data_IF_800957143400
#
_entry.id   IF_800957143400
#
_cell.length_a   1.000
_cell.length_b   1.000
_cell.length_c   1.000
_cell.angle_alpha   90.00
_cell.angle_beta   90.00
_cell.angle_gamma   90.00
#
_symmetry.space_group_name_H-M   'P 1'
#
loop_
_entity.id
_entity.type
_entity.pdbx_description
1 polymer ?
#
# COMPACT_ATOMS: atom_id res chain seq x y z
N UNK A 1 0.36 11.15 25.26
CA UNK A 1 0.22 10.21 25.57
C UNK A 1 0.57 9.61 23.87
N UNK A 2 1.71 8.13 23.27
CA UNK A 2 1.38 7.85 22.36
C UNK A 2 1.01 7.33 20.99
N UNK A 3 0.33 8.05 20.20
CA UNK A 3 -0.45 7.13 19.43
C UNK A 3 0.09 5.83 18.63
N UNK A 4 1.24 5.69 18.67
CA UNK A 4 2.18 4.79 18.22
C UNK A 4 2.16 3.55 17.96
N UNK A 5 1.50 2.92 19.12
CA UNK A 5 1.24 1.67 19.18
C UNK A 5 0.56 0.96 18.22
N UNK A 6 -0.83 1.92 18.12
CA UNK A 6 -2.42 0.63 17.50
C UNK A 6 -2.14 1.03 15.99
N UNK A 7 -1.75 2.07 15.42
CA UNK A 7 -1.59 1.72 14.11
C UNK A 7 -0.53 0.75 13.64
N UNK A 8 1.12 1.33 14.23
CA UNK A 8 2.40 -0.04 13.89
C UNK A 8 1.60 -1.36 14.16
N UNK A 9 1.00 -2.03 15.00
CA UNK A 9 0.57 -2.97 15.72
C UNK A 9 -0.55 -3.71 14.83
N UNK A 10 -1.18 -2.77 14.17
CA UNK A 10 -2.81 -2.83 13.29
C UNK A 10 -2.13 -3.53 11.79
N UNK A 11 -0.93 -2.73 11.70
CA UNK A 11 -0.32 -3.49 10.17
C UNK A 11 0.74 -4.18 10.47
N UNK A 12 1.41 -4.84 11.30
CA UNK A 12 2.36 -5.92 11.74
C UNK A 12 1.46 -7.11 11.93
N UNK A 13 0.29 -7.03 12.38
CA UNK A 13 -0.80 -8.25 12.16
C UNK A 13 -1.21 -8.22 11.29
N UNK A 14 -0.41 -8.01 9.65
CA UNK A 14 -1.71 -8.22 8.17
C UNK A 14 -0.99 -9.21 8.22
N UNK A 15 -1.51 -10.72 7.31
CA UNK A 15 -1.16 -11.65 6.68
C UNK A 15 -0.52 -11.15 5.13
N UNK A 16 0.46 -10.63 4.80
CA UNK A 16 0.77 -10.33 3.51
C UNK A 16 1.02 -11.21 2.84
N UNK A 17 0.35 -10.85 1.57
CA UNK A 17 0.13 -11.30 -0.03
C UNK A 17 -0.59 -12.98 0.39
N UNK A 18 -1.26 -13.56 1.51
CA UNK A 18 -1.64 -14.45 1.81
C UNK A 18 -2.80 -15.07 1.31
N UNK A 19 -3.74 -14.64 0.59
CA UNK A 19 -4.69 -14.96 -0.40
C UNK A 19 -4.09 -14.49 -1.78
N UNK A 20 -3.17 -14.07 -2.45
CA UNK A 20 -2.22 -14.07 -4.04
C UNK A 20 -2.83 -15.19 -4.59
N UNK A 21 -3.43 -15.14 -5.55
CA UNK A 21 -4.00 -16.06 -6.89
C UNK A 21 -5.04 -17.19 -6.03
N UNK A 22 -5.61 -16.59 -4.66
CA UNK A 22 -6.89 -17.24 -4.15
C UNK A 22 -8.17 -16.36 -4.63
N UNK A 23 -8.90 -16.58 -4.77
CA UNK A 23 -10.46 -15.97 -4.58
C UNK A 23 -10.79 -15.67 -2.78
N UNK A 24 -10.22 -16.14 -2.00
CA UNK A 24 -10.63 -15.78 -0.47
C UNK A 24 -10.28 -14.53 -0.32
N UNK A 25 -11.49 -13.59 0.46
CA UNK A 25 -11.63 -12.58 0.48
C UNK A 25 -11.81 -11.23 -0.87
N UNK A 26 -11.79 -12.09 -1.92
CA UNK A 26 -11.12 -10.92 -3.38
C UNK A 26 -12.56 -9.90 -3.49
N UNK A 27 -13.80 -10.41 -3.33
CA UNK A 27 -15.17 -9.33 -2.94
C UNK A 27 -14.89 -8.13 -2.50
N UNK A 28 -14.37 -8.31 -1.01
CA UNK A 28 -13.53 -6.93 -0.18
C UNK A 28 -12.67 -6.61 -0.62
N UNK A 29 -11.06 -6.96 -1.34
CA UNK A 29 -9.93 -6.42 -2.03
C UNK A 29 -10.42 -5.70 -3.26
N UNK A 30 -11.25 -6.36 -4.14
CA UNK A 30 -12.09 -5.61 -5.34
C UNK A 30 -13.22 -4.46 -4.48
N UNK A 31 -13.53 -4.10 -4.08
CA UNK A 31 -14.44 -2.97 -2.74
C UNK A 31 -13.35 -2.17 -2.75
N UNK A 32 -12.67 -2.18 -1.71
CA UNK A 32 -11.41 -1.57 -1.60
C UNK A 32 -10.82 -0.90 -2.44
N UNK A 33 -10.51 -1.97 -3.37
CA UNK A 33 -9.66 -1.46 -4.68
C UNK A 33 -10.53 -0.40 -5.52
N UNK A 34 -11.52 -0.65 -5.58
CA UNK A 34 -12.22 0.52 -6.28
C UNK A 34 -12.57 1.87 -5.56
N UNK A 35 -12.33 1.73 -4.51
CA UNK A 35 -12.45 2.77 -3.15
C UNK A 35 -11.14 3.57 -3.91
N UNK A 36 -10.23 2.85 -3.79
CA UNK A 36 -8.97 3.56 -3.68
C UNK A 36 -8.69 4.29 -5.19
N UNK A 37 -9.27 3.57 -6.06
CA UNK A 37 -9.12 3.92 -7.67
C UNK A 37 -10.03 5.47 -7.14
N UNK A 38 -11.46 5.62 -6.66
CA UNK A 38 -12.35 6.68 -6.65
C UNK A 38 -11.31 7.83 -5.89
N UNK A 39 -10.76 7.39 -4.83
CA UNK A 39 -9.76 8.34 -4.04
C UNK A 39 -8.82 9.07 -5.12
N UNK A 40 -8.12 8.23 -5.72
CA UNK A 40 -7.21 8.73 -6.77
C UNK A 40 -7.78 9.81 -8.04
N UNK A 41 -9.63 9.93 -7.78
CA UNK A 41 -10.23 10.26 -8.96
C UNK A 41 -10.80 9.57 -10.34
N UNK A 42 -10.36 8.36 -10.16
CA UNK A 42 -11.00 7.39 -11.11
C UNK A 42 -12.39 7.09 -11.26
N UNK A 43 -12.77 7.54 -12.00
CA UNK A 43 -14.45 7.30 -11.66
C UNK A 43 -15.11 5.91 -12.34
N UNK A 44 -14.39 5.59 -13.33
CA UNK A 44 -14.80 4.12 -13.80
C UNK A 44 -13.89 3.65 -13.91
N UNK A 45 -13.42 2.88 -12.98
CA UNK A 45 -11.67 1.33 -12.69
C UNK A 45 -12.49 -0.11 -13.23
N UNK A 46 -11.48 -0.41 -13.85
CA UNK A 46 -11.90 -1.77 -14.32
C UNK A 46 -10.97 -2.28 -13.72
N UNK A 47 -11.28 -3.86 -12.90
CA UNK A 47 -10.17 -4.59 -11.78
C UNK A 47 -9.94 -5.62 -13.05
N UNK A 48 -8.86 -6.07 -13.00
CA UNK A 48 -8.02 -7.84 -13.44
C UNK A 48 -7.59 -8.04 -12.23
N UNK A 49 -7.23 -9.08 -12.40
CA UNK A 49 -6.64 -9.76 -11.71
C UNK A 49 -5.33 -10.69 -12.34
N UNK A 50 -4.24 -10.50 -12.13
CA UNK A 50 -3.09 -11.03 -12.66
C UNK A 50 -2.90 -12.31 -11.91
N UNK A 51 -1.69 -12.86 -12.64
CA UNK A 51 -0.99 -14.15 -11.80
C UNK A 51 -0.01 -13.69 -11.19
N UNK A 52 0.58 -13.96 -9.84
CA UNK A 52 1.58 -14.11 -9.19
C UNK A 52 3.02 -14.02 -10.23
N UNK A 53 3.02 -14.56 -11.05
CA UNK A 53 4.33 -14.57 -12.16
C UNK A 53 3.89 -13.34 -13.38
N UNK A 54 3.19 -12.79 -13.75
CA UNK A 54 3.36 -11.85 -14.41
C UNK A 54 3.13 -10.46 -13.85
N UNK A 55 3.79 -10.74 -12.10
CA UNK A 55 3.79 -8.86 -11.58
C UNK A 55 5.23 -8.13 -11.94
N UNK A 56 6.26 -9.01 -12.65
CA UNK A 56 7.13 -8.42 -13.00
C UNK A 56 6.96 -7.69 -14.39
N UNK A 57 6.75 -8.10 -15.54
CA UNK A 57 6.35 -7.48 -16.71
C UNK A 57 5.13 -6.69 -16.25
N UNK A 58 4.16 -6.81 -15.47
CA UNK A 58 3.01 -5.94 -15.11
C UNK A 58 3.19 -4.67 -14.49
N UNK A 59 4.47 -4.58 -13.73
CA UNK A 59 4.72 -3.48 -13.05
C UNK A 59 6.06 -3.09 -14.10
N UNK A 60 6.72 -3.41 -15.17
CA UNK A 60 6.89 -2.27 -16.07
C UNK A 60 5.91 -1.55 -17.20
N UNK A 61 5.59 -2.77 -17.54
CA UNK A 61 4.22 -2.06 -18.11
C UNK A 61 3.71 -0.63 -17.27
N UNK A 62 3.79 -0.75 -16.07
CA UNK A 62 2.93 0.25 -15.32
C UNK A 62 3.80 1.32 -15.69
N UNK A 63 3.12 2.18 -16.82
CA UNK A 63 3.89 3.61 -16.63
C UNK A 63 3.15 4.74 -15.74
N UNK A 64 4.27 4.92 -14.77
CA UNK A 64 3.92 5.09 -13.75
C UNK A 64 3.73 7.10 -13.84
N UNK A 65 4.32 7.30 -14.38
CA UNK A 65 4.18 9.19 -14.68
C UNK A 65 2.78 9.35 -15.14
N UNK A 66 1.89 8.65 -16.29
CA UNK A 66 0.47 8.36 -17.02
C UNK A 66 -0.64 8.36 -16.18
N UNK A 67 -0.29 7.49 -15.03
CA UNK A 67 -1.00 6.79 -14.04
C UNK A 67 -1.70 7.92 -13.03
N UNK A 68 -3.33 8.24 -13.45
CA UNK A 68 -3.83 8.48 -12.12
C UNK A 68 -3.66 8.88 -10.45
N UNK A 69 -3.35 6.61 -10.63
CA UNK A 69 -2.78 6.67 -9.37
C UNK A 69 -1.79 7.01 -8.73
N UNK A 70 -0.70 7.18 -9.52
CA UNK A 70 0.81 7.86 -8.98
C UNK A 70 0.68 9.19 -9.23
N UNK A 71 -0.14 10.14 -9.59
CA UNK A 71 -0.45 11.72 -9.85
C UNK A 71 -1.02 11.79 -8.47
N UNK A 72 -2.34 10.67 -7.83
CA UNK A 72 -2.49 10.92 -6.27
C UNK A 72 -1.26 10.18 -5.34
N UNK A 73 -0.87 9.97 -5.57
CA UNK A 73 0.13 8.75 -4.55
C UNK A 73 1.24 10.12 -4.12
N UNK A 74 1.83 10.34 -5.29
CA UNK A 74 3.22 11.45 -5.23
C UNK A 74 2.50 12.44 -4.71
N UNK A 75 1.35 13.01 -4.58
CA UNK A 75 0.88 13.86 -3.45
C UNK A 75 1.28 14.09 -2.38
N UNK A 76 0.53 12.85 -1.59
CA UNK A 76 0.39 12.14 -0.28
C UNK A 76 1.61 12.50 0.59
N UNK A 77 3.04 12.22 0.28
CA UNK A 77 4.17 12.28 1.53
C UNK A 77 4.13 14.18 1.29
N UNK A 78 3.96 15.12 0.42
CA UNK A 78 4.10 16.30 0.73
C UNK A 78 2.89 17.11 1.57
N UNK A 79 1.81 16.45 1.51
CA UNK A 79 0.54 16.47 2.48
C UNK A 79 1.08 16.19 3.79
N UNK A 80 1.86 14.86 4.13
CA UNK A 80 1.59 14.17 5.36
C UNK A 80 3.21 15.11 5.93
N UNK A 81 3.89 15.97 4.99
CA UNK A 81 4.92 16.79 5.27
C UNK A 81 4.67 18.17 5.54
N UNK A 82 3.55 18.60 5.17
CA UNK A 82 3.09 19.81 5.84
C UNK A 82 2.12 19.79 6.74
N UNK A 83 1.26 18.97 7.35
CA UNK A 83 0.58 18.86 8.39
C UNK A 83 1.50 18.25 9.24
N UNK A 84 2.78 17.32 9.34
CA UNK A 84 3.89 17.34 10.34
C UNK A 84 4.75 18.43 10.87
N UNK A 85 4.81 19.73 9.65
CA UNK A 85 5.26 20.60 9.70
C UNK A 85 4.55 21.85 10.64
N UNK A 86 3.11 21.56 10.09
CA UNK A 86 2.39 22.53 11.16
C UNK A 86 2.45 22.46 12.42
N UNK A 87 1.84 21.04 12.44
CA UNK A 87 1.59 20.59 14.13
C UNK A 87 3.28 20.64 14.82
N UNK A 88 4.46 20.49 14.54
CA UNK A 88 5.35 20.85 14.96
C UNK A 88 5.96 19.03 15.25
N UNK A 89 5.40 18.25 14.81
CA UNK A 89 5.58 16.70 14.74
C UNK A 89 6.70 15.95 14.02
N UNK A 90 7.60 16.46 12.85
CA UNK A 90 8.50 15.99 11.63
C UNK A 90 9.36 15.53 12.45
N UNK A 91 9.71 15.40 13.13
CA UNK A 91 11.18 14.57 14.02
C UNK A 91 10.40 12.99 14.62
N UNK A 92 9.27 13.56 15.13
CA UNK A 92 8.54 12.02 15.76
C UNK A 92 7.59 11.25 14.56
N UNK A 93 7.69 12.07 13.22
CA UNK A 93 6.95 11.12 12.48
C UNK A 93 8.57 10.49 11.53
N UNK A 94 9.67 10.77 11.72
CA UNK A 94 10.74 10.38 11.47
C UNK A 94 11.16 8.88 12.41
N UNK A 95 10.93 8.94 13.54
CA UNK A 95 11.14 7.87 14.60
C UNK A 95 10.12 6.79 13.70
N UNK A 96 9.04 7.06 13.99
CA UNK A 96 7.98 6.10 13.73
C UNK A 96 7.97 5.63 12.72
N UNK A 97 8.46 6.29 11.65
CA UNK A 97 8.70 5.23 10.38
C UNK A 97 10.07 4.67 10.17
N UNK A 98 10.74 4.65 10.84
CA UNK A 98 12.26 4.22 11.26
C UNK A 98 12.13 2.99 11.97
N UNK A 99 11.23 2.83 12.79
CA UNK A 99 11.17 2.07 14.32
C UNK A 99 9.56 1.42 13.37
N UNK A 100 8.65 1.41 12.64
CA UNK A 100 7.59 0.61 12.07
C UNK A 100 8.39 0.34 10.87
N UNK A 101 9.08 0.66 10.13
CA UNK A 101 10.26 0.21 9.32
C UNK A 101 10.55 -1.27 9.24
N UNK A 102 11.20 -1.00 10.54
CA UNK A 102 11.78 -2.86 10.68
C UNK A 102 11.08 -3.67 11.41
N UNK A 103 9.83 -2.88 12.34
CA UNK A 103 8.64 -3.72 12.31
C UNK A 103 8.12 -4.57 11.55
N UNK A 104 7.65 -3.57 10.37
CA UNK A 104 6.77 -4.25 9.09
C UNK A 104 7.46 -4.87 8.32
N UNK A 105 8.94 -4.78 8.08
CA UNK A 105 10.23 -5.10 7.55
C UNK A 105 9.75 -7.16 7.20
N UNK A 106 10.03 -7.35 8.66
CA UNK A 106 9.89 -8.88 8.18
C UNK A 106 9.18 -9.91 7.77
N UNK A 107 7.87 -9.45 9.14
CA UNK A 107 5.87 -9.69 8.10
C UNK A 107 6.25 -9.56 6.45
N UNK A 108 6.61 -8.57 6.12
CA UNK A 108 6.01 -8.49 4.68
C UNK A 108 7.00 -8.83 3.55
N UNK A 109 8.52 -9.09 4.61
CA UNK A 109 9.28 -10.00 3.82
C UNK A 109 9.04 -11.70 3.51
N UNK A 110 8.65 -11.67 4.87
CA UNK A 110 8.33 -13.49 5.04
C UNK A 110 6.90 -13.96 4.12
N UNK A 111 6.50 -13.05 4.19
CA UNK A 111 4.86 -13.17 3.49
C UNK A 111 5.19 -13.07 1.80
N UNK A 112 5.66 -11.85 1.38
CA UNK A 112 6.41 -11.79 -0.27
C UNK A 112 7.28 -13.13 -0.34
N UNK A 113 8.31 -13.14 0.33
CA UNK A 113 9.23 -14.25 0.01
C UNK A 113 8.49 -15.97 0.02
N UNK A 114 7.62 -16.24 0.41
CA UNK A 114 6.08 -17.41 0.58
C UNK A 114 5.95 -17.66 -0.86
N UNK A 115 5.57 -15.91 -1.11
CA UNK A 115 4.45 -16.03 -2.51
C UNK A 115 5.49 -16.19 -3.63
N UNK A 116 6.17 -15.10 -3.92
CA UNK A 116 6.69 -14.73 -4.98
C UNK A 116 8.29 -15.16 -5.09
N UNK A 117 9.31 -15.90 -4.08
CA UNK A 117 10.56 -16.22 -4.49
C UNK A 117 10.20 -17.19 -5.58
N UNK A 118 9.44 -18.24 -6.03
CA UNK A 118 9.37 -18.72 -7.41
C UNK A 118 9.50 -18.05 -8.91
N UNK A 119 9.13 -16.53 -8.69
CA UNK A 119 9.04 -15.52 -9.58
C UNK A 119 10.30 -14.61 -9.61
N UNK A 120 11.44 -15.12 -8.71
CA UNK A 120 12.52 -14.16 -8.57
C UNK A 120 13.04 -13.32 -7.66
N UNK A 121 13.82 -12.70 -7.19
CA UNK A 121 14.49 -11.56 -6.25
C UNK A 121 13.61 -10.39 -6.60
N UNK A 122 13.33 -10.03 -7.83
CA UNK A 122 12.86 -8.74 -8.19
C UNK A 122 11.26 -8.83 -7.95
N UNK A 123 10.12 -10.23 -8.10
CA UNK A 123 9.23 -10.07 -7.41
C UNK A 123 8.97 -10.12 -6.40
N UNK A 124 9.82 -10.23 -5.21
CA UNK A 124 10.57 -10.42 -3.72
C UNK A 124 10.52 -8.43 -4.01
N UNK A 125 11.17 -8.11 -4.37
CA UNK A 125 11.99 -6.83 -3.98
C UNK A 125 10.35 -5.57 -4.42
N UNK A 126 10.01 -6.27 -5.31
CA UNK A 126 8.75 -5.68 -5.90
C UNK A 126 7.19 -5.34 -4.60
N UNK A 127 7.37 -6.66 -4.67
CA UNK A 127 6.47 -6.87 -3.69
C UNK A 127 6.69 -6.03 -1.78
N UNK A 128 7.72 -6.48 -0.81
CA UNK A 128 8.22 -5.92 -0.18
C UNK A 128 8.25 -4.20 -0.31
N UNK A 129 8.72 -3.68 -1.32
CA UNK A 129 8.77 -2.20 -1.86
C UNK A 129 7.64 -1.64 -1.45
N UNK A 130 6.73 -2.13 -2.55
CA UNK A 130 5.07 -1.42 -2.31
C UNK A 130 4.38 -1.81 -1.33
N UNK A 131 4.39 -3.04 -0.44
CA UNK A 131 3.73 -3.14 0.67
C UNK A 131 4.12 -1.90 1.44
N UNK A 132 5.62 -2.26 1.99
CA UNK A 132 6.12 -1.13 2.74
C UNK A 132 6.35 0.37 2.97
N UNK A 133 5.75 0.89 1.23
CA UNK A 133 5.84 2.24 0.88
C UNK A 133 4.26 3.18 0.81
N UNK A 134 3.53 1.68 1.05
CA UNK A 134 1.93 1.74 1.33
C UNK A 134 1.74 1.48 3.30
N UNK A 135 2.60 1.15 4.09
CA UNK A 135 2.12 1.08 5.04
C UNK A 135 3.05 2.18 5.47
N UNK A 136 3.91 2.90 5.62
CA UNK A 136 4.74 4.04 5.97
C UNK A 136 3.61 5.34 5.32
N UNK A 137 3.03 5.30 4.16
CA UNK A 137 2.40 6.38 4.01
C UNK A 137 0.98 6.63 5.07
N UNK A 138 0.50 5.06 5.32
CA UNK A 138 -0.21 5.21 6.23
C UNK A 138 -0.32 5.30 7.50
N UNK A 139 0.92 4.81 8.16
CA UNK A 139 1.08 5.25 9.38
C UNK A 139 1.47 6.77 9.51
N UNK A 140 1.91 7.63 8.20
CA UNK A 140 2.43 8.77 8.68
C UNK A 140 1.54 9.70 8.41
N UNK A 141 0.79 9.22 7.71
CA UNK A 141 -0.70 10.08 7.47
C UNK A 141 -1.60 10.27 8.50
N UNK A 142 -1.41 8.57 9.41
CA UNK A 142 -2.21 8.83 11.09
C UNK A 142 -1.80 9.69 12.32
N UNK A 143 -0.28 9.74 11.90
CA UNK A 143 0.44 10.16 12.83
C UNK A 143 0.40 11.92 12.49
N UNK A 144 1.09 12.01 11.57
CA UNK A 144 0.89 13.50 10.74
C UNK A 144 -0.50 14.60 10.97
N UNK A 145 -2.01 13.98 10.28
CA UNK A 145 -2.82 14.27 10.17
C UNK A 145 -4.10 14.04 11.22
N UNK A 146 -3.87 12.43 11.40
CA UNK A 146 -5.04 12.24 12.16
C UNK A 146 -6.26 11.95 11.80
N UNK A 147 -7.58 12.05 12.84
CA UNK A 147 -8.82 12.11 12.12
C UNK A 147 -9.18 13.56 11.84
N UNK A 148 -8.31 14.56 11.36
CA UNK A 148 -8.84 16.06 10.65
C UNK A 148 -9.03 15.14 8.98
N UNK A 149 -8.73 14.22 8.58
CA UNK A 149 -9.03 13.35 6.88
C UNK A 149 -8.77 11.84 7.16
N UNK A 150 -9.80 11.61 6.21
CA UNK A 150 -9.57 10.22 6.10
C UNK A 150 -8.37 9.90 5.22
N UNK A 151 -7.44 8.62 6.26
CA UNK A 151 -6.72 8.47 5.28
C UNK A 151 -6.26 7.88 3.45
N UNK A 152 -6.31 8.82 2.75
CA UNK A 152 -6.12 8.35 1.24
C UNK A 152 -6.04 7.11 0.88
N UNK A 153 -4.73 6.43 1.85
CA UNK A 153 -4.22 4.88 1.37
C UNK A 153 -4.92 3.96 2.07
N UNK A 154 -5.57 4.39 2.88
CA UNK A 154 -6.28 3.02 3.98
C UNK A 154 -6.78 1.58 3.21
N UNK A 155 -7.75 2.17 1.96
CA UNK A 155 -8.05 0.93 0.70
C UNK A 155 -6.98 0.02 0.38
N UNK A 156 -5.90 1.24 0.06
CA UNK A 156 -4.76 -0.04 -0.70
C UNK A 156 -4.20 -0.74 0.66
N UNK A 157 -4.44 -0.09 1.90
CA UNK A 157 -4.14 -1.43 3.53
C UNK A 157 -4.75 -1.86 3.22
N UNK A 158 -5.98 -1.55 3.02
CA UNK A 158 -7.52 -3.10 3.03
C UNK A 158 -7.11 -3.96 2.05
N UNK A 159 -6.81 -4.06 0.97
CA UNK A 159 -6.11 -5.17 0.07
C UNK A 159 -5.72 -5.72 0.75
N UNK A 160 -4.17 -4.89 1.58
CA UNK A 160 -3.33 -6.47 1.86
C UNK A 160 -3.79 -6.81 2.90
N UNK A 161 -4.66 -6.32 3.45
CA UNK A 161 -5.21 -6.61 4.80
C UNK A 161 -6.24 -8.04 4.59
N UNK A 162 -6.88 -7.85 3.16
CA UNK A 162 -7.46 -8.82 2.49
C UNK A 162 -5.72 -9.84 2.05
N UNK A 163 -5.08 -10.06 2.09
CA UNK A 163 -4.24 -10.91 2.16
C UNK A 163 -3.88 -11.04 0.01
N UNK A 164 -4.46 -9.58 -0.51
CA UNK A 164 -3.78 -9.29 -1.87
C UNK A 164 -3.02 -8.26 -2.01
N UNK A 165 -2.80 -8.19 -3.55
CA UNK A 165 -1.76 -6.64 -3.67
C UNK A 165 -2.17 -6.13 -5.05
N UNK A 166 -2.47 -4.40 -4.45
CA UNK A 166 -2.74 -3.39 -5.66
C UNK A 166 -1.90 -3.05 -6.38
N UNK A 167 -1.14 -4.01 -7.49
CA UNK A 167 0.32 -3.75 -8.13
C UNK A 167 0.40 -2.93 -8.95
N UNK A 168 -0.67 -1.73 -9.50
CA UNK A 168 -1.01 -0.77 -9.66
C UNK A 168 -1.40 -0.38 -11.38
N UNK A 169 -1.80 0.60 -11.69
CA UNK A 169 -2.71 1.12 -12.43
C UNK A 169 -2.24 1.34 -14.41
N UNK A 170 -3.23 0.43 -15.18
CA UNK A 170 -2.56 0.93 -16.65
C UNK A 170 -3.48 1.48 -17.24
N UNK A 171 -4.02 2.59 -17.53
CA UNK A 171 -5.11 2.97 -18.18
C UNK A 171 -6.06 3.40 -17.20
N UNK A 172 -7.59 2.75 -17.52
CA UNK A 172 -8.26 2.99 -16.68
C UNK A 172 -8.29 1.49 -15.61
N UNK A 173 -7.44 0.91 -16.15
CA UNK A 173 -7.50 -0.46 -15.44
C UNK A 173 -6.84 -0.85 -13.85
N UNK A 174 -7.14 -1.43 -12.56
CA UNK A 174 -6.07 -1.48 -11.64
C UNK A 174 -5.98 -3.01 -11.46
N UNK A 175 -4.86 -3.81 -11.43
CA UNK A 175 -4.61 -5.07 -11.33
C UNK A 175 -4.15 -5.39 -10.17
N UNK A 176 -4.81 -6.36 -9.47
CA UNK A 176 -4.67 -7.17 -8.02
C UNK A 176 -3.98 -8.40 -8.78
N UNK A 177 -3.29 -8.89 -7.51
CA UNK A 177 -2.64 -10.08 -7.33
C UNK A 177 -3.19 -11.06 -6.20
#
# INVERSE_FOLDING_TARGET
MHPTNETTDKWASIRWFSSVGSVLRRKEAERSAREFAARAGVKEVRLEWAAAAAVVDLVKDVAMMESPLWAFLSGVPNRIRQAADASGRFETLIGILEDGAAEWFHAVFDGAYTVFAPYGDEAVRLAVGAALYFAALATAWEEAVGDAEPNPVEPAMDIFACGHWPVGMIGDCLYLV
#
